data_IF_454000773510
#
_entry.id   IF_454000773510
#
_cell.length_a   1.000
_cell.length_b   1.000
_cell.length_c   1.000
_cell.angle_alpha   90.00
_cell.angle_beta   90.00
_cell.angle_gamma   90.00
#
_symmetry.space_group_name_H-M   'P 1'
#
loop_
_entity.id
_entity.type
_entity.pdbx_description
1 polymer ?
#
# COMPACT_ATOMS: atom_id res chain seq x y z
N UNK A 1 14.30 -2.44 0.31
CA UNK A 1 13.39 -2.36 -0.51
C UNK A 1 11.92 -1.56 -0.47
N UNK A 2 11.78 -1.36 -1.80
CA UNK A 2 10.81 0.10 -1.53
C UNK A 2 9.61 -0.47 -1.90
N UNK A 3 8.43 0.51 -1.46
CA UNK A 3 7.18 0.54 -1.38
C UNK A 3 6.75 -0.53 -2.57
N UNK A 4 6.77 -0.49 -4.18
CA UNK A 4 6.56 -1.09 -5.14
C UNK A 4 7.27 -2.54 -5.12
N UNK A 5 8.21 -2.83 -4.91
CA UNK A 5 9.03 -4.33 -4.57
C UNK A 5 8.06 -5.02 -3.19
N UNK A 6 7.44 -3.98 -2.03
CA UNK A 6 6.80 -4.74 -0.74
C UNK A 6 5.87 -4.70 -1.19
N UNK A 7 5.31 -4.39 -2.94
CA UNK A 7 3.74 -4.55 -2.69
C UNK A 7 3.79 -5.60 -4.24
N UNK A 8 4.90 -5.91 -4.64
CA UNK A 8 4.99 -6.89 -5.52
C UNK A 8 4.72 -8.49 -4.70
N UNK A 9 5.85 -8.16 -3.74
CA UNK A 9 6.13 -9.74 -2.65
C UNK A 9 4.57 -9.85 -2.23
N UNK A 10 3.78 -8.92 -1.54
CA UNK A 10 2.26 -9.08 -1.21
C UNK A 10 0.69 -9.46 -2.04
N UNK A 11 1.44 -8.70 -3.45
CA UNK A 11 0.15 -8.81 -4.61
C UNK A 11 -0.12 -9.93 -5.39
N UNK A 12 0.23 -10.91 -5.06
CA UNK A 12 -0.08 -12.48 -5.36
C UNK A 12 -1.35 -13.18 -4.20
N UNK A 13 -0.70 -12.30 -2.95
CA UNK A 13 -1.75 -12.80 -1.97
C UNK A 13 -2.90 -11.78 -2.07
N UNK A 14 -2.85 -10.97 -2.26
CA UNK A 14 -4.34 -9.56 -2.23
C UNK A 14 -4.56 -10.24 -3.56
N UNK A 15 -4.27 -11.05 -4.60
CA UNK A 15 -5.17 -11.76 -5.83
C UNK A 15 -6.16 -12.64 -4.88
N UNK A 16 -5.51 -13.76 -4.22
CA UNK A 16 -6.01 -14.50 -3.59
C UNK A 16 -7.39 -14.21 -2.95
N UNK A 17 -7.38 -13.15 -2.12
CA UNK A 17 -8.45 -12.42 -0.76
C UNK A 17 -8.91 -12.07 -1.60
N UNK A 18 -8.86 -11.75 -2.75
CA UNK A 18 -10.09 -10.33 -3.18
C UNK A 18 -10.88 -11.53 -4.19
N UNK A 19 -10.04 -13.04 -4.82
CA UNK A 19 -11.04 -14.57 -5.21
C UNK A 19 -11.66 -13.89 -6.94
N UNK A 20 -11.06 -12.93 -7.58
CA UNK A 20 -11.60 -12.70 -8.64
C UNK A 20 -11.63 -13.94 -10.06
N UNK A 21 -12.58 -14.17 -10.47
CA UNK A 21 -12.85 -14.92 -11.67
C UNK A 21 -11.59 -14.56 -13.14
N UNK A 22 -11.16 -15.35 -13.41
CA UNK A 22 -10.16 -15.24 -14.37
C UNK A 22 -10.00 -14.27 -15.30
N UNK A 23 -11.45 -13.84 -16.03
CA UNK A 23 -11.79 -12.51 -16.50
C UNK A 23 -11.40 -11.40 -16.01
N UNK A 24 -11.97 -11.37 -14.54
CA UNK A 24 -11.99 -10.37 -13.69
C UNK A 24 -10.45 -10.08 -13.29
N UNK A 25 -9.49 -11.02 -12.98
CA UNK A 25 -8.24 -11.07 -12.68
C UNK A 25 -7.98 -10.34 -13.90
N UNK A 26 -7.66 -10.87 -14.78
CA UNK A 26 -7.20 -10.10 -15.85
C UNK A 26 -7.14 -8.72 -16.42
N UNK A 27 -8.60 -8.12 -15.99
CA UNK A 27 -8.83 -6.56 -15.93
C UNK A 27 -8.70 -5.89 -14.94
N UNK A 28 -8.45 -6.31 -13.86
CA UNK A 28 -8.72 -5.39 -12.56
C UNK A 28 -7.06 -6.02 -12.09
N UNK A 29 -6.94 -7.00 -11.89
CA UNK A 29 -5.78 -7.45 -11.11
C UNK A 29 -5.00 -8.45 -11.78
N UNK A 30 -4.25 -7.99 -13.17
CA UNK A 30 -3.54 -8.84 -13.73
C UNK A 30 -1.87 -9.07 -13.18
N UNK A 31 -1.36 -10.34 -13.12
CA UNK A 31 0.17 -10.72 -12.77
C UNK A 31 0.94 -10.08 -13.29
N UNK A 32 1.61 -9.52 -11.97
CA UNK A 32 2.77 -7.72 -12.32
C UNK A 32 4.09 -8.80 -11.96
N UNK A 33 4.93 -8.86 -13.14
CA UNK A 33 6.11 -9.51 -12.81
C UNK A 33 7.45 -8.54 -12.45
N UNK A 34 7.03 -6.98 -12.25
CA UNK A 34 8.34 -6.19 -12.29
C UNK A 34 7.68 -5.42 -11.35
N UNK A 35 8.15 -4.51 -10.57
CA UNK A 35 8.15 -3.55 -9.89
C UNK A 35 7.18 -2.14 -10.95
N UNK A 36 7.65 -2.25 -11.41
CA UNK A 36 7.02 -0.83 -12.65
C UNK A 36 5.88 -1.14 -13.61
N UNK A 37 5.05 -2.49 -13.24
CA UNK A 37 4.40 -2.94 -13.88
C UNK A 37 2.75 -2.36 -13.24
N UNK A 38 2.96 -1.70 -12.03
CA UNK A 38 2.14 -0.87 -10.88
C UNK A 38 1.58 0.50 -11.56
N UNK A 39 2.69 0.81 -12.51
CA UNK A 39 2.17 2.25 -12.82
C UNK A 39 0.91 2.43 -13.49
N UNK A 40 0.61 1.21 -13.88
CA UNK A 40 -0.44 1.28 -14.79
C UNK A 40 -2.02 0.36 -13.93
N UNK A 41 -1.68 0.62 -13.35
CA UNK A 41 -2.35 -0.43 -11.84
C UNK A 41 -2.82 0.42 -10.82
N UNK A 42 -2.06 1.67 -10.27
CA UNK A 42 -2.05 2.35 -9.14
C UNK A 42 -1.95 3.81 -9.48
N UNK A 43 -2.68 4.92 -8.85
CA UNK A 43 -2.28 6.12 -9.17
C UNK A 43 -2.35 6.83 -7.77
N UNK A 44 -1.77 7.77 -7.78
CA UNK A 44 -1.22 8.33 -5.98
C UNK A 44 -2.34 9.47 -6.10
N UNK A 45 -2.76 9.33 -4.90
CA UNK A 45 -4.35 10.16 -4.74
C UNK A 45 -3.85 11.33 -3.40
N UNK A 46 -3.38 10.68 -2.27
CA UNK A 46 -3.11 11.99 -1.42
C UNK A 46 -1.27 11.23 -0.56
N UNK A 47 -1.13 11.87 -0.35
CA UNK A 47 0.52 12.14 0.64
C UNK A 47 -0.01 12.65 2.18
N UNK A 48 -0.06 11.46 3.25
CA UNK A 48 -0.91 12.04 4.39
C UNK A 48 0.85 11.95 5.49
N UNK A 49 0.68 13.13 5.84
CA UNK A 49 2.22 13.23 6.91
C UNK A 49 1.68 13.28 8.18
N UNK A 50 1.85 12.28 9.12
CA UNK A 50 0.89 11.96 10.84
C UNK A 50 1.81 12.58 11.60
N UNK A 51 1.26 13.32 12.50
CA UNK A 51 1.93 14.49 13.78
C UNK A 51 2.68 13.12 14.34
N UNK A 52 2.64 12.10 14.48
CA UNK A 52 3.56 11.05 15.13
C UNK A 52 5.07 10.77 14.64
N UNK A 53 6.11 11.45 15.32
CA UNK A 53 7.49 10.86 14.93
C UNK A 53 8.01 9.78 15.54
N UNK A 54 9.10 9.11 15.05
CA UNK A 54 9.77 8.03 15.55
C UNK A 54 11.28 8.69 15.02
N UNK A 55 12.34 8.35 16.14
CA UNK A 55 14.19 9.13 16.10
C UNK A 55 13.91 10.53 15.01
N UNK A 56 13.06 11.49 15.11
CA UNK A 56 12.95 12.72 14.71
C UNK A 56 12.09 12.72 13.58
N UNK A 57 11.96 11.27 12.57
CA UNK A 57 11.32 11.21 11.45
C UNK A 57 9.66 11.13 11.29
N UNK A 58 8.78 11.45 10.94
CA UNK A 58 7.35 11.65 11.17
C UNK A 58 7.43 10.30 9.98
N UNK A 59 5.98 9.46 10.30
CA UNK A 59 5.45 8.36 8.98
C UNK A 59 4.70 9.27 7.94
N UNK A 60 4.89 8.84 7.20
CA UNK A 60 3.85 9.21 5.88
C UNK A 60 3.20 8.32 5.25
N UNK A 61 2.49 8.76 5.31
CA UNK A 61 1.11 7.30 4.32
C UNK A 61 1.22 7.72 3.22
N UNK A 62 0.89 7.13 2.08
CA UNK A 62 0.26 7.23 0.46
C UNK A 62 -1.08 6.51 0.41
N UNK A 63 -1.54 7.37 -0.02
CA UNK A 63 -3.21 6.82 -0.50
C UNK A 63 -2.91 6.58 -2.09
N UNK A 64 -3.45 5.63 -2.71
CA UNK A 64 -3.70 5.22 -4.04
C UNK A 64 -4.87 4.62 -4.45
N UNK A 65 -5.63 5.49 -5.55
CA UNK A 65 -6.61 4.57 -6.30
C UNK A 65 -5.97 3.71 -7.15
N UNK A 66 -6.65 2.41 -7.15
CA UNK A 66 -6.05 0.54 -7.80
C UNK A 66 -7.28 0.52 -8.29
N UNK A 67 -6.64 -0.16 -9.63
CA UNK A 67 -7.69 -1.06 -10.55
C UNK A 67 -8.94 -2.20 -9.76
N UNK A 68 -8.70 -2.15 -8.72
CA UNK A 68 -8.94 -3.62 -8.13
C UNK A 68 -10.06 -3.42 -7.07
N UNK A 69 -10.11 -2.29 -6.84
CA UNK A 69 -10.64 -1.77 -5.74
C UNK A 69 -11.23 -0.32 -5.83
N UNK A 70 -12.04 0.70 -6.87
CA UNK A 70 -12.21 1.79 -6.93
C UNK A 70 -12.95 2.44 -5.21
N UNK A 71 -13.25 1.94 -4.98
CA UNK A 71 -14.26 2.12 -3.64
C UNK A 71 -13.46 2.55 -2.32
N UNK A 72 -12.52 1.52 -1.99
CA UNK A 72 -11.41 1.47 -1.14
C UNK A 72 -9.82 1.75 -1.17
N UNK A 73 -9.55 1.81 -2.40
CA UNK A 73 -8.09 2.16 -2.59
C UNK A 73 -7.11 1.00 -2.25
N UNK A 74 -5.77 1.74 -2.12
CA UNK A 74 -4.35 1.47 -1.55
C UNK A 74 -3.99 2.07 -0.85
N UNK A 75 -3.50 1.72 0.82
CA UNK A 75 -3.02 2.57 2.03
C UNK A 75 -1.40 1.93 1.91
N UNK A 76 -0.50 2.63 1.72
CA UNK A 76 0.67 2.16 2.49
C UNK A 76 0.86 3.38 3.50
N UNK A 77 1.80 2.74 4.79
CA UNK A 77 2.35 3.70 6.04
C UNK A 77 3.76 3.34 5.49
N UNK A 78 4.25 4.37 6.08
CA UNK A 78 5.86 4.28 5.38
C UNK A 78 6.87 5.24 6.69
N UNK A 79 7.68 4.61 6.94
CA UNK A 79 8.63 5.25 7.96
C UNK A 79 10.19 5.75 7.44
N UNK A 80 10.59 6.62 6.85
CA UNK A 80 11.64 6.83 6.34
C UNK A 80 11.73 6.20 4.98
N UNK A 81 12.62 5.15 4.37
CA UNK A 81 12.52 4.84 3.11
C UNK A 81 12.26 3.21 3.58
N UNK A 82 11.10 2.65 5.10
CA UNK A 82 11.02 1.35 5.36
C UNK A 82 9.17 1.67 4.94
N UNK A 83 8.91 0.32 4.63
CA UNK A 83 7.07 0.14 4.70
C UNK A 83 6.79 -0.37 5.64
N UNK A 84 5.64 0.18 6.56
CA UNK A 84 5.27 -0.14 7.65
C UNK A 84 4.76 -1.39 7.52
N UNK A 85 3.41 -0.88 7.05
CA UNK A 85 2.08 -1.40 6.55
C UNK A 85 1.56 -1.63 4.91
N UNK A 86 1.17 -2.19 4.61
CA UNK A 86 0.17 -1.91 3.05
C UNK A 86 -1.01 -2.91 3.36
N UNK A 87 -2.22 -1.79 3.05
CA UNK A 87 -3.45 -2.15 3.43
C UNK A 87 -4.39 -1.56 2.01
N UNK A 88 -5.61 -1.38 3.30
CA UNK A 88 -7.09 -0.45 2.08
C UNK A 88 -6.02 1.15 2.34
N UNK A 89 -7.06 1.79 1.61
CA UNK A 89 -6.48 3.45 1.63
C UNK A 89 -6.74 4.12 3.00
N UNK A 90 -7.55 3.39 3.97
CA UNK A 90 -7.23 3.89 5.29
C UNK A 90 -6.01 3.51 6.05
N UNK A 91 -4.99 2.65 5.31
CA UNK A 91 -3.61 2.11 6.24
C UNK A 91 -2.99 3.73 6.10
N UNK A 92 -2.98 4.49 5.18
CA UNK A 92 -2.45 5.98 4.69
C UNK A 92 -2.57 6.72 6.03
N UNK A 93 -3.84 6.63 6.58
CA UNK A 93 -4.49 7.32 7.79
C UNK A 93 -4.47 7.26 8.86
N UNK A 94 -4.66 5.45 9.24
CA UNK A 94 -4.41 5.23 10.64
C UNK A 94 -3.67 5.61 11.17
N UNK A 95 -4.24 6.90 12.53
CA UNK A 95 -2.40 6.75 13.40
C UNK A 95 -1.63 5.60 14.34
N UNK A 96 -2.78 4.79 15.16
CA UNK A 96 -2.46 4.18 15.77
C UNK A 96 -1.62 2.54 14.89
N UNK A 97 -1.81 2.70 13.35
CA UNK A 97 -0.56 2.38 12.82
C UNK A 97 0.41 2.56 13.44
N UNK A 98 0.65 3.88 12.89
CA UNK A 98 1.78 4.43 13.68
C UNK A 98 2.58 4.45 14.71
N UNK A 99 1.34 4.43 15.88
CA UNK A 99 1.75 4.16 16.96
C UNK A 99 2.09 2.61 17.27
N UNK A 100 1.72 1.68 16.93
CA UNK A 100 2.04 0.57 16.99
C UNK A 100 3.76 0.11 16.16
N UNK A 101 3.99 0.92 15.55
CA UNK A 101 5.16 0.47 14.97
C UNK A 101 6.32 1.86 16.05
N UNK A 102 6.16 2.53 16.10
CA UNK A 102 6.60 3.26 17.13
C UNK A 102 7.18 2.90 18.20
N UNK A 103 6.17 2.01 19.04
CA UNK A 103 6.11 1.12 19.98
C UNK A 103 7.55 0.10 19.76
N UNK A 104 7.58 -0.23 18.80
CA UNK A 104 9.02 -1.26 17.91
C UNK A 104 10.01 -0.83 18.83
N UNK A 105 11.19 -1.23 19.09
CA UNK A 105 12.55 -1.48 19.44
C UNK A 105 13.21 -0.53 18.30
#
# INVERSE_FOLDING_TARGET
MNLLESLLIIYPQLQITYGYSDSEKAEYMPDVLVPNDFNTLISLHSVNVHPLCKDGVPYIGFEFGCKWDEEHGLGVLMHGSRVVEIGGADTAILLWLAEKDAEKP
#
